data_IF_075719394524
#
_entry.id   IF_075719394524
#
_cell.length_a   1.000
_cell.length_b   1.000
_cell.length_c   1.000
_cell.angle_alpha   90.00
_cell.angle_beta   90.00
_cell.angle_gamma   90.00
#
_symmetry.space_group_name_H-M   'P 1'
#
loop_
_entity.id
_entity.type
_entity.pdbx_description
1 polymer ?
#
# COMPACT_ATOMS: atom_id res chain seq x y z
N UNK A 1 15.63 -16.02 -13.32
CA UNK A 1 15.05 -14.93 -12.75
C UNK A 1 14.58 -14.77 -11.41
N UNK A 2 13.96 -16.39 -11.32
CA UNK A 2 13.59 -16.40 -9.76
C UNK A 2 13.95 -16.66 -8.37
N UNK A 3 15.37 -16.57 -8.62
CA UNK A 3 16.44 -16.69 -7.73
C UNK A 3 17.15 -15.52 -6.82
N UNK A 4 17.00 -14.79 -7.61
CA UNK A 4 18.11 -12.81 -7.81
C UNK A 4 16.80 -12.31 -6.56
N UNK A 5 15.41 -12.27 -7.05
CA UNK A 5 14.44 -11.41 -6.07
C UNK A 5 14.92 -11.97 -4.66
N UNK A 6 14.79 -13.30 -4.56
CA UNK A 6 14.91 -13.53 -3.50
C UNK A 6 16.21 -13.47 -2.45
N UNK A 7 17.41 -13.24 -3.08
CA UNK A 7 18.92 -12.76 -2.77
C UNK A 7 19.12 -11.49 -2.02
N UNK A 8 18.50 -10.46 -2.80
CA UNK A 8 18.27 -9.31 -2.26
C UNK A 8 17.34 -8.69 -0.94
N UNK A 9 16.21 -9.69 -0.82
CA UNK A 9 15.92 -9.74 0.58
C UNK A 9 16.22 -10.11 1.39
N UNK A 10 17.53 -11.10 1.61
CA UNK A 10 18.09 -12.29 2.62
C UNK A 10 19.28 -10.95 3.04
N UNK A 11 19.99 -10.29 1.81
CA UNK A 11 20.98 -9.61 1.61
C UNK A 11 20.52 -7.95 2.46
N UNK A 12 19.82 -7.31 2.90
CA UNK A 12 19.31 -6.30 3.64
C UNK A 12 18.78 -6.57 5.02
N UNK A 13 19.12 -8.10 5.56
CA UNK A 13 18.76 -7.91 7.20
C UNK A 13 19.99 -8.34 7.80
N UNK A 14 21.50 -8.03 7.09
CA UNK A 14 22.32 -9.17 7.65
C UNK A 14 23.52 -7.88 7.60
N UNK A 15 23.56 -6.45 7.88
CA UNK A 15 24.50 -5.62 8.43
C UNK A 15 24.89 -5.63 9.68
N UNK A 16 26.13 -6.23 10.27
CA UNK A 16 26.51 -5.91 11.70
C UNK A 16 27.02 -4.44 11.39
N UNK A 17 26.34 -3.66 11.97
CA UNK A 17 26.79 -1.77 12.35
C UNK A 17 26.52 -1.78 13.85
N UNK A 18 26.87 -1.61 14.62
CA UNK A 18 26.69 -1.45 15.83
C UNK A 18 25.71 0.02 16.04
N UNK A 19 24.88 0.31 15.56
CA UNK A 19 23.64 1.06 15.78
C UNK A 19 22.91 0.24 16.35
N UNK A 20 22.01 0.36 17.61
CA UNK A 20 21.15 -0.20 18.26
C UNK A 20 19.87 -0.40 16.99
N UNK A 21 20.15 -1.57 16.54
CA UNK A 21 18.72 -1.33 15.75
C UNK A 21 17.89 -1.87 16.07
N UNK A 22 16.63 -0.53 16.34
CA UNK A 22 15.54 -0.85 17.30
C UNK A 22 14.50 -1.44 16.11
N UNK A 23 13.75 -2.83 16.63
CA UNK A 23 12.80 -3.11 15.67
C UNK A 23 11.54 -2.20 15.81
N UNK A 24 10.73 -2.52 14.86
CA UNK A 24 9.15 -2.15 15.65
C UNK A 24 7.75 -2.87 14.70
N UNK A 25 6.83 -2.80 15.70
CA UNK A 25 5.89 -3.23 14.99
C UNK A 25 4.82 -2.42 14.63
N UNK A 26 3.92 -1.94 13.34
CA UNK A 26 2.91 -1.22 13.68
C UNK A 26 1.48 -1.99 12.96
N UNK A 27 0.78 -1.65 13.44
CA UNK A 27 -0.68 -1.27 12.46
C UNK A 27 -1.29 -0.11 12.18
N UNK A 28 -1.65 -0.47 11.01
CA UNK A 28 -2.97 0.60 10.70
C UNK A 28 -4.19 0.40 9.86
N UNK A 29 -5.00 0.70 10.21
CA UNK A 29 -6.06 1.08 9.54
C UNK A 29 -6.29 2.21 8.70
N UNK A 30 -7.28 2.08 7.40
CA UNK A 30 -7.21 3.26 6.61
C UNK A 30 -8.68 3.24 5.72
N UNK A 31 -8.33 3.99 5.01
CA UNK A 31 -9.46 3.96 3.94
C UNK A 31 -8.67 4.75 2.22
N UNK A 32 -8.81 4.02 1.39
CA UNK A 32 -8.13 4.11 -0.01
C UNK A 32 -9.56 4.20 -0.74
N UNK A 33 -9.21 4.89 -1.70
CA UNK A 33 -9.67 5.11 -3.22
C UNK A 33 -9.37 5.02 -4.72
N UNK A 34 -9.82 4.13 -5.42
CA UNK A 34 -8.72 3.36 -6.45
C UNK A 34 -9.47 4.79 -8.04
N UNK A 35 -8.42 5.15 -8.71
CA UNK A 35 -8.58 5.61 -9.80
C UNK A 35 -7.45 4.69 -10.90
N UNK A 36 -7.96 5.51 -12.40
CA UNK A 36 -7.38 4.86 -13.40
C UNK A 36 -8.17 3.59 -13.70
N UNK A 37 -9.60 3.11 -13.35
CA UNK A 37 -10.11 2.28 -13.67
C UNK A 37 -10.17 1.71 -14.98
N UNK A 38 -10.69 0.86 -16.00
CA UNK A 38 -10.87 0.79 -17.36
C UNK A 38 -11.97 1.82 -17.71
N UNK A 39 -11.89 2.19 -18.80
CA UNK A 39 -13.45 3.28 -19.29
C UNK A 39 -13.61 2.80 -20.40
N UNK A 40 -15.09 2.95 -20.71
CA UNK A 40 -15.47 2.56 -22.01
C UNK A 40 -15.79 3.85 -22.58
N UNK A 41 -16.05 3.74 -24.11
CA UNK A 41 -16.37 4.61 -25.13
C UNK A 41 -17.39 5.27 -24.93
N UNK A 42 -18.91 4.89 -24.07
CA UNK A 42 -20.03 5.48 -23.16
C UNK A 42 -19.30 6.48 -21.76
N UNK A 43 -17.96 6.72 -21.69
CA UNK A 43 -17.72 7.31 -20.26
C UNK A 43 -17.54 6.21 -18.93
N UNK A 44 -18.18 5.01 -18.90
CA UNK A 44 -18.60 4.37 -17.55
C UNK A 44 -17.19 3.91 -17.41
N UNK A 45 -16.51 4.17 -16.01
CA UNK A 45 -15.95 3.86 -15.54
C UNK A 45 -15.86 2.40 -14.31
N UNK A 46 -15.27 1.28 -14.43
CA UNK A 46 -15.68 0.20 -13.59
C UNK A 46 -13.99 -0.21 -12.58
N UNK A 47 -14.38 0.14 -11.94
CA UNK A 47 -12.74 -0.16 -10.61
C UNK A 47 -13.41 -0.71 -9.03
N UNK A 48 -12.50 -0.87 -8.04
CA UNK A 48 -12.77 -1.30 -7.02
C UNK A 48 -13.23 0.24 -6.57
N UNK A 49 -14.56 -0.25 -5.30
CA UNK A 49 -14.79 0.63 -4.34
C UNK A 49 -14.43 1.09 -2.88
N UNK A 50 -14.09 2.23 -2.98
CA UNK A 50 -13.38 3.10 -1.94
C UNK A 50 -13.37 2.01 -0.51
N UNK A 51 -12.30 0.72 -0.46
CA UNK A 51 -12.23 -0.35 0.57
C UNK A 51 -11.38 0.89 1.59
N UNK A 52 -12.25 -0.05 3.09
CA UNK A 52 -10.85 0.08 4.09
C UNK A 52 -9.71 -0.39 3.84
N UNK A 53 -8.70 -0.22 5.12
CA UNK A 53 -7.82 -1.20 4.36
C UNK A 53 -7.03 -1.35 6.00
N UNK A 54 -6.48 -2.41 6.02
CA UNK A 54 -6.10 -3.40 6.86
C UNK A 54 -4.36 -2.99 7.21
N UNK A 55 -3.38 -2.61 7.38
CA UNK A 55 -1.89 -2.83 6.96
C UNK A 55 -1.01 -3.39 8.35
N UNK A 56 -0.20 -4.04 8.57
CA UNK A 56 0.78 -4.69 9.81
C UNK A 56 2.24 -4.60 8.89
N UNK A 57 3.11 -4.21 9.58
CA UNK A 57 4.43 -3.37 9.44
C UNK A 57 5.72 -4.11 10.49
N UNK A 58 6.71 -4.60 10.05
CA UNK A 58 7.63 -5.04 10.81
C UNK A 58 8.64 -4.08 10.20
N UNK A 59 9.40 -3.23 10.64
CA UNK A 59 10.27 -2.12 10.56
C UNK A 59 11.67 -2.38 11.12
N UNK A 60 12.58 -2.10 10.73
CA UNK A 60 14.18 -1.82 11.19
C UNK A 60 14.57 -0.04 11.29
N UNK A 61 14.48 0.82 12.46
CA UNK A 61 15.42 1.36 12.01
C UNK A 61 17.03 1.68 12.00
N UNK A 62 17.63 2.46 11.11
CA UNK A 62 18.99 2.61 10.40
C UNK A 62 19.57 3.88 10.83
N UNK A 63 19.44 4.67 11.78
CA UNK A 63 19.42 6.14 12.32
C UNK A 63 18.52 7.17 11.50
N UNK A 64 18.11 7.90 10.66
CA UNK A 64 17.24 8.50 10.01
C UNK A 64 16.40 8.19 8.85
N UNK A 65 16.96 6.57 8.35
CA UNK A 65 16.44 5.60 7.74
C UNK A 65 15.55 4.71 8.56
N UNK A 66 14.90 4.02 7.64
CA UNK A 66 13.87 2.81 8.60
C UNK A 66 13.89 1.53 7.14
N UNK A 67 13.99 0.47 7.83
CA UNK A 67 13.38 -0.65 5.94
C UNK A 67 11.79 -1.02 7.00
N UNK A 68 11.16 -1.42 5.88
CA UNK A 68 10.44 -2.07 6.67
C UNK A 68 9.74 -3.03 5.36
N UNK A 69 8.87 -4.10 6.04
CA UNK A 69 7.81 -5.29 5.26
C UNK A 69 6.38 -4.93 5.59
N UNK A 70 5.96 -4.10 4.70
CA UNK A 70 4.54 -4.15 5.18
C UNK A 70 3.34 -5.02 4.49
N UNK A 71 2.43 -5.70 5.18
CA UNK A 71 1.37 -6.38 4.39
C UNK A 71 0.39 -5.77 4.71
N UNK A 72 -0.63 -5.33 3.66
CA UNK A 72 -1.85 -4.38 3.26
C UNK A 72 -2.59 -5.70 2.87
N UNK A 73 -4.05 -5.75 3.59
CA UNK A 73 -5.34 -6.30 2.80
C UNK A 73 -6.23 -5.53 3.49
N UNK A 74 -6.87 -5.27 2.11
CA UNK A 74 -8.47 -4.76 1.45
C UNK A 74 -9.28 -5.57 0.96
N UNK A 75 -10.57 -5.72 2.13
CA UNK A 75 -11.77 -6.34 0.67
C UNK A 75 -12.33 -4.89 0.12
N UNK A 76 -12.93 -5.34 -1.33
CA UNK A 76 -13.59 -4.29 -1.64
C UNK A 76 -15.01 -4.53 -2.82
N UNK A 77 -15.51 -3.60 -2.77
CA UNK A 77 -16.43 -3.88 -4.35
C UNK A 77 -15.77 -3.18 -5.57
N UNK A 78 -16.66 -3.22 -6.21
CA UNK A 78 -16.48 -3.05 -7.99
C UNK A 78 -17.45 -2.12 -8.12
N UNK A 79 -17.24 -0.74 -8.68
CA UNK A 79 -18.47 -0.08 -8.77
C UNK A 79 -18.24 0.65 -10.13
N UNK A 80 -19.05 0.70 -10.82
CA UNK A 80 -19.24 0.60 -12.27
C UNK A 80 -20.06 1.81 -11.86
N UNK A 81 -19.39 3.44 -12.58
CA UNK A 81 -19.43 4.85 -12.57
C UNK A 81 -20.18 5.18 -13.88
N UNK A 82 -20.89 6.20 -14.02
CA UNK A 82 -21.69 6.83 -15.17
C UNK A 82 -22.17 8.14 -14.57
N UNK A 83 -22.00 9.26 -15.67
CA UNK A 83 -22.74 10.43 -15.01
C UNK A 83 -24.01 10.50 -14.64
N UNK A 84 -24.03 10.55 -13.12
CA UNK A 84 -25.45 10.28 -12.89
C UNK A 84 -26.06 8.90 -12.22
N UNK A 85 -24.80 7.62 -12.44
CA UNK A 85 -25.72 6.35 -12.29
C UNK A 85 -24.20 5.76 -11.35
N UNK A 86 -24.66 5.33 -9.97
CA UNK A 86 -23.19 4.38 -9.65
C UNK A 86 -23.86 2.83 -9.01
N UNK A 87 -23.18 2.05 -9.63
CA UNK A 87 -23.99 0.56 -9.03
C UNK A 87 -23.01 -0.02 -8.82
N UNK A 88 -22.82 -0.53 -7.17
CA UNK A 88 -21.61 -0.91 -6.91
C UNK A 88 -22.07 -2.50 -6.40
N UNK A 89 -21.31 -2.98 -6.27
CA UNK A 89 -21.15 -4.71 -5.90
C UNK A 89 -20.31 -4.79 -5.01
N UNK A 90 -20.77 -4.80 -3.85
CA UNK A 90 -19.68 -5.32 -2.70
C UNK A 90 -19.59 -6.69 -2.68
N UNK A 91 -18.37 -7.14 -1.94
CA UNK A 91 -17.73 -8.07 -1.91
C UNK A 91 -17.06 -8.63 -2.69
N UNK A 92 -16.56 -8.49 -4.04
CA UNK A 92 -16.07 -9.01 -5.27
C UNK A 92 -14.80 -9.14 -5.06
N UNK A 93 -14.09 -8.33 -4.67
CA UNK A 93 -12.82 -8.55 -4.67
C UNK A 93 -11.95 -7.85 -3.28
N UNK A 94 -11.02 -8.63 -3.02
CA UNK A 94 -9.58 -8.17 -2.50
C UNK A 94 -8.50 -8.20 -2.81
N UNK A 95 -7.78 -7.90 -1.91
CA UNK A 95 -6.33 -7.44 -2.07
C UNK A 95 -5.31 -7.67 -1.08
N UNK A 96 -4.22 -8.67 -1.53
CA UNK A 96 -3.45 -8.53 -0.16
C UNK A 96 -2.23 -8.12 -1.11
N UNK A 97 -1.49 -7.51 -0.14
CA UNK A 97 0.17 -6.63 -1.05
C UNK A 97 1.14 -6.63 0.18
N UNK A 98 2.37 -7.10 -0.53
CA UNK A 98 3.24 -7.41 0.58
C UNK A 98 4.51 -6.03 -0.40
N UNK A 99 4.62 -5.42 0.80
CA UNK A 99 5.76 -4.15 -0.15
C UNK A 99 6.80 -4.18 1.15
N UNK A 100 8.35 -4.41 0.19
CA UNK A 100 9.21 -3.83 1.03
C UNK A 100 8.96 -2.46 0.91
N UNK A 101 9.60 -1.50 1.92
CA UNK A 101 10.07 -0.17 1.98
C UNK A 101 10.81 0.53 2.58
N UNK A 102 11.27 1.58 2.06
CA UNK A 102 12.72 2.46 2.33
C UNK A 102 12.03 3.44 3.32
N UNK A 103 12.50 4.17 4.46
CA UNK A 103 11.69 5.35 4.89
C UNK A 103 12.54 6.16 5.22
N UNK A 104 12.84 7.86 4.92
CA UNK A 104 13.80 8.79 5.64
C UNK A 104 12.65 9.93 6.10
N UNK A 105 13.51 10.26 7.76
CA UNK A 105 13.06 11.11 8.39
C UNK A 105 13.40 12.59 7.44
N UNK A 106 12.24 13.20 7.58
CA UNK A 106 12.51 14.83 6.38
C UNK A 106 12.41 15.50 7.61
N UNK A 107 11.77 15.69 8.43
CA UNK A 107 11.54 16.60 9.68
C UNK A 107 11.37 16.11 11.03
N UNK A 108 11.97 16.82 12.09
CA UNK A 108 11.21 16.51 13.54
C UNK A 108 10.89 18.01 14.03
N UNK A 109 9.88 17.86 14.67
CA UNK A 109 9.11 18.80 15.23
C UNK A 109 8.38 19.02 16.86
N UNK A 110 8.91 20.18 17.84
CA UNK A 110 8.73 19.84 19.11
C UNK A 110 8.52 18.71 19.62
N UNK A 111 8.00 18.16 20.21
CA UNK A 111 8.32 17.36 21.62
C UNK A 111 8.58 15.65 21.33
N UNK A 112 9.42 15.38 19.40
CA UNK A 112 9.03 14.64 19.26
C UNK A 112 8.56 13.71 17.57
N UNK A 113 7.58 14.77 16.98
CA UNK A 113 6.74 13.77 15.99
C UNK A 113 7.91 14.45 14.79
N UNK A 114 7.45 13.20 13.82
CA UNK A 114 8.32 13.39 12.57
C UNK A 114 8.12 13.08 11.43
N UNK A 115 8.13 14.21 10.86
CA UNK A 115 7.34 13.70 9.40
C UNK A 115 8.64 12.68 8.69
N UNK A 116 7.74 11.36 7.78
CA UNK A 116 9.00 10.67 6.73
C UNK A 116 8.30 10.40 5.61
N UNK A 117 9.13 10.74 4.67
CA UNK A 117 8.84 10.06 3.09
C UNK A 117 9.29 8.55 3.32
N UNK A 118 8.24 7.58 2.46
CA UNK A 118 8.40 6.11 2.52
C UNK A 118 8.35 6.18 0.87
N UNK A 119 9.07 5.02 0.37
CA UNK A 119 8.65 4.41 -1.05
C UNK A 119 9.52 3.02 -1.10
N UNK A 120 8.61 2.53 -1.91
CA UNK A 120 8.81 0.81 -2.20
C UNK A 120 8.38 0.12 -3.65
N UNK A 121 9.01 -1.12 -3.80
CA UNK A 121 7.99 -1.58 -4.50
C UNK A 121 6.91 -2.66 -3.95
N UNK A 122 5.43 -3.03 -4.66
CA UNK A 122 4.46 -3.83 -4.04
C UNK A 122 4.24 -5.12 -4.71
N UNK A 123 3.87 -5.96 -4.26
CA UNK A 123 3.50 -7.25 -5.36
C UNK A 123 2.15 -7.17 -4.72
N UNK A 124 0.94 -6.78 -5.43
CA UNK A 124 -0.49 -7.04 -5.16
C UNK A 124 -0.82 -8.46 -5.72
N UNK A 125 -1.99 -9.04 -5.05
CA UNK A 125 -2.33 -9.96 -4.74
C UNK A 125 -4.12 -9.69 -5.13
N UNK A 126 -4.86 -9.82 -5.83
CA UNK A 126 -5.76 -9.58 -6.35
C UNK A 126 -7.04 -10.75 -6.69
N UNK A 127 -8.01 -11.13 -5.72
CA UNK A 127 -8.52 -12.00 -6.16
C UNK A 127 -10.24 -11.44 -6.29
N UNK A 128 -10.74 -11.39 -7.79
CA UNK A 128 -11.53 -11.08 -8.26
C UNK A 128 -12.33 -11.99 -8.58
N UNK A 129 -14.24 -12.12 -8.12
CA UNK A 129 -14.63 -13.11 -8.98
C UNK A 129 -14.31 -14.49 -8.48
N UNK A 130 -13.10 -14.89 -7.54
CA UNK A 130 -12.57 -16.04 -7.21
C UNK A 130 -11.40 -16.16 -8.24
N UNK A 131 -11.10 -15.62 -9.17
CA UNK A 131 -9.79 -15.80 -9.54
C UNK A 131 -8.77 -14.72 -9.25
N UNK A 132 -7.73 -15.42 -9.28
CA UNK A 132 -6.56 -14.80 -8.35
C UNK A 132 -5.06 -14.11 -9.49
N UNK A 133 -4.93 -13.40 -9.39
CA UNK A 133 -3.81 -12.50 -9.59
C UNK A 133 -2.92 -11.70 -9.32
N UNK A 134 -1.51 -11.94 -9.94
CA UNK A 134 -0.83 -11.05 -9.46
C UNK A 134 -0.39 -9.30 -9.99
N UNK A 135 0.06 -8.20 -9.70
CA UNK A 135 0.19 -7.44 -10.31
C UNK A 135 1.55 -6.57 -9.41
N UNK A 136 2.56 -6.33 -10.24
CA UNK A 136 3.95 -5.76 -9.65
C UNK A 136 3.51 -3.68 -9.36
N UNK A 137 3.32 -3.28 -8.25
CA UNK A 137 3.28 -1.84 -7.81
C UNK A 137 4.52 -1.05 -7.75
N UNK A 138 4.20 -0.01 -7.86
CA UNK A 138 5.16 1.26 -7.22
C UNK A 138 4.35 1.95 -6.02
N UNK A 139 4.93 2.32 -4.78
CA UNK A 139 4.24 2.79 -3.69
C UNK A 139 4.87 3.80 -3.42
N UNK A 140 4.60 5.08 -2.84
CA UNK A 140 4.81 6.19 -1.96
C UNK A 140 3.95 6.43 -1.21
N UNK A 141 4.62 6.97 -0.16
CA UNK A 141 3.87 7.30 0.99
C UNK A 141 4.88 8.67 2.25
N UNK A 142 4.30 9.89 2.80
CA UNK A 142 3.88 10.39 3.56
C UNK A 142 3.24 10.09 4.73
N UNK A 143 4.19 9.98 6.06
CA UNK A 143 3.67 10.12 7.38
C UNK A 143 4.09 10.70 8.35
N UNK A 144 2.79 11.51 9.23
CA UNK A 144 3.42 11.91 10.67
C UNK A 144 3.31 10.66 11.54
N UNK A 145 4.59 10.84 12.61
CA UNK A 145 4.64 10.36 13.46
C UNK A 145 4.90 10.94 14.69
N UNK A 146 4.33 10.67 16.04
CA UNK A 146 3.83 11.30 16.92
C UNK A 146 4.34 10.64 18.09
N UNK A 147 4.71 10.74 19.37
CA UNK A 147 5.23 9.61 20.59
C UNK A 147 3.83 10.04 21.12
N UNK A 148 2.70 8.83 21.74
CA UNK A 148 1.95 8.24 22.35
C UNK A 148 2.74 8.39 23.65
N UNK A 149 2.98 7.14 24.47
CA UNK A 149 3.20 7.03 25.65
C UNK A 149 4.50 5.98 25.42
N UNK A 150 5.96 5.90 26.06
CA UNK A 150 6.95 4.86 26.44
C UNK A 150 7.37 4.52 24.81
N UNK A 151 7.21 3.20 24.59
CA UNK A 151 7.45 2.89 23.33
C UNK A 151 6.42 3.25 22.22
N UNK A 152 5.14 3.34 22.25
CA UNK A 152 4.67 3.70 21.46
C UNK A 152 4.35 4.83 20.32
N UNK A 153 4.08 4.91 19.19
CA UNK A 153 4.19 5.95 18.62
C UNK A 153 2.84 5.80 18.09
N UNK A 154 2.11 7.09 18.02
CA UNK A 154 1.10 7.25 16.78
C UNK A 154 1.49 7.88 15.36
N UNK A 155 0.68 7.51 14.54
CA UNK A 155 0.94 8.04 13.16
C UNK A 155 -0.38 8.33 12.17
N UNK A 156 0.17 8.75 11.50
CA UNK A 156 -0.61 9.59 10.21
C UNK A 156 -0.15 9.59 8.87
N UNK A 157 -1.00 8.90 8.10
CA UNK A 157 -0.38 8.05 6.90
C UNK A 157 -1.07 8.60 5.65
N UNK A 158 -0.35 9.05 4.26
CA UNK A 158 -1.09 9.40 3.03
C UNK A 158 -0.23 8.55 2.39
N UNK A 159 -0.62 7.66 1.65
CA UNK A 159 0.26 6.77 0.45
C UNK A 159 -0.39 6.94 -1.09
N UNK A 160 0.48 6.92 -1.97
CA UNK A 160 0.05 6.68 -3.40
C UNK A 160 0.86 5.42 -3.79
N UNK A 161 -0.39 4.44 -4.67
CA UNK A 161 0.28 2.94 -5.59
C UNK A 161 0.21 3.32 -6.87
N UNK A 162 0.98 3.07 -7.69
CA UNK A 162 1.01 2.58 -9.17
C UNK A 162 1.21 1.62 -9.38
N UNK A 163 0.01 0.53 -9.89
CA UNK A 163 0.28 -0.60 -10.16
C UNK A 163 -0.52 -0.52 -12.11
N UNK A 164 0.09 -1.66 -12.64
CA UNK A 164 -0.66 -2.32 -13.89
C UNK A 164 -2.47 -2.65 -13.55
N UNK A 165 -3.10 -2.53 -14.39
CA UNK A 165 -4.56 -2.98 -14.71
C UNK A 165 -4.63 -3.88 -13.68
N UNK A 166 -5.34 -4.32 -13.10
CA UNK A 166 -6.38 -5.38 -12.32
C UNK A 166 -6.82 -6.08 -13.22
N UNK A 167 -7.17 -5.92 -14.70
CA UNK A 167 -8.05 -6.59 -15.43
C UNK A 167 -7.26 -7.28 -17.13
N UNK A 168 -7.05 -8.61 -16.90
CA UNK A 168 -6.44 -9.51 -17.88
C UNK A 168 -6.76 -8.63 -19.60
N UNK A 169 -6.49 -9.13 -20.14
CA UNK A 169 -6.39 -8.74 -21.77
C UNK A 169 -7.63 -9.48 -22.54
N UNK A 170 -7.83 -10.09 -22.55
CA UNK A 170 -9.13 -11.35 -22.04
C UNK A 170 -10.49 -11.10 -21.82
N UNK A 171 -10.41 -9.90 -20.66
CA UNK A 171 -11.54 -9.88 -19.39
C UNK A 171 -12.65 -8.85 -19.96
N UNK A 172 -11.88 -7.57 -20.11
CA UNK A 172 -12.62 -6.55 -20.59
C UNK A 172 -13.09 -6.29 -22.36
N UNK A 173 -14.21 -6.18 -22.53
CA UNK A 173 -14.93 -5.93 -23.81
C UNK A 173 -13.58 -5.04 -24.70
N UNK A 174 -13.21 -5.42 -26.03
CA UNK A 174 -12.76 -5.02 -26.69
C UNK A 174 -12.75 -3.39 -26.70
N UNK A 175 -14.04 -2.69 -26.62
CA UNK A 175 -13.95 -1.15 -26.70
C UNK A 175 -13.35 -0.72 -25.13
N UNK A 176 -12.89 -1.53 -24.39
CA UNK A 176 -12.40 -1.09 -22.97
C UNK A 176 -10.84 -0.53 -22.93
N UNK A 177 -10.37 0.44 -22.80
CA UNK A 177 -8.68 0.41 -22.81
C UNK A 177 -8.73 0.27 -21.17
N UNK A 178 -7.48 -0.43 -21.05
CA UNK A 178 -7.05 -0.74 -19.90
C UNK A 178 -5.99 0.36 -19.48
N UNK A 179 -5.85 0.53 -18.68
CA UNK A 179 -5.17 1.68 -18.02
C UNK A 179 -4.48 1.27 -16.52
N UNK A 180 -3.39 2.16 -15.88
CA UNK A 180 -2.77 2.14 -14.84
C UNK A 180 -3.69 2.14 -14.03
N UNK A 181 -3.92 1.45 -12.64
CA UNK A 181 -4.35 1.37 -11.60
C UNK A 181 -3.77 2.45 -10.91
N UNK A 182 -4.08 2.99 -10.03
CA UNK A 182 -3.84 4.36 -9.08
C UNK A 182 -4.76 3.98 -7.61
N UNK A 183 -4.02 4.00 -6.70
CA UNK A 183 -4.55 3.79 -5.12
C UNK A 183 -3.97 5.29 -4.36
N UNK A 184 -5.04 5.67 -3.93
CA UNK A 184 -4.63 6.83 -2.53
C UNK A 184 -5.02 6.58 -1.28
N UNK A 185 -4.59 6.57 -0.59
CA UNK A 185 -5.10 5.94 0.77
C UNK A 185 -4.58 7.01 2.04
N UNK A 186 -5.79 6.79 3.18
CA UNK A 186 -4.98 7.46 4.28
C UNK A 186 -5.20 6.94 5.29
N UNK A 187 -4.43 6.78 6.43
CA UNK A 187 -4.45 5.46 7.93
C UNK A 187 -4.14 6.77 8.53
N UNK A 188 -4.52 5.80 9.96
CA UNK A 188 -3.99 6.00 11.65
C UNK A 188 -3.63 4.75 11.43
N UNK A 189 -2.89 4.45 12.67
CA UNK A 189 -2.13 3.78 13.47
C UNK A 189 -1.25 3.91 14.61
N UNK A 190 -0.77 2.57 15.00
CA UNK A 190 -0.30 3.09 16.00
C UNK A 190 1.29 2.08 15.59
N UNK A 191 2.55 2.44 15.94
CA UNK A 191 3.90 1.82 16.66
C UNK A 191 4.27 1.26 17.34
N UNK A 192 4.67 0.16 17.75
CA UNK A 192 5.56 -0.50 19.34
C UNK A 192 6.78 -0.19 18.60
N UNK A 193 7.49 -0.10 19.22
CA UNK A 193 9.11 -0.46 19.72
C UNK A 193 9.83 -1.18 20.44
N UNK A 194 10.19 -2.42 19.84
CA UNK A 194 10.82 -3.43 20.49
C UNK A 194 11.95 -3.47 21.12
#
# INVERSE_FOLDING_TARGET
MRTLVAACLVAGLVVPGMVSAQWGIAAEIGVARFGGSSRDTSGTTVGPYRPTTVELRLDRGLGSARVALALLYAKTGIAGEQPGLAVVQYDLASLWEVAPQVSFRLARFGAGADVRLEAGPAVQLWTVDGDSRSRVAAQTAAALEWPLAGSLTGSLRVSGVLSGSIFNADEPPPEVERRATRRFGVAVGVRYRL
#
